data_IF_949581287247
#
_entry.id   IF_949581287247
#
_cell.length_a   1.000
_cell.length_b   1.000
_cell.length_c   1.000
_cell.angle_alpha   90.00
_cell.angle_beta   90.00
_cell.angle_gamma   90.00
#
_symmetry.space_group_name_H-M   'P 1'
#
loop_
_entity.id
_entity.type
_entity.pdbx_description
1 polymer ?
#
# COMPACT_ATOMS: atom_id res chain seq x y z
N UNK A 1 19.33 -8.23 -5.11
CA UNK A 1 18.92 -6.71 -5.16
C UNK A 1 17.82 -6.67 -5.80
N UNK A 2 17.44 -5.74 -4.68
CA UNK A 2 15.61 -5.43 -5.13
C UNK A 2 15.55 -3.70 -5.51
N UNK A 3 15.09 -3.29 -6.25
CA UNK A 3 15.38 -1.70 -6.64
C UNK A 3 13.42 -0.92 -6.19
N UNK A 4 13.47 -0.54 -4.84
CA UNK A 4 11.77 -0.08 -4.99
C UNK A 4 11.91 1.48 -4.40
N UNK A 5 11.11 2.28 -4.86
CA UNK A 5 10.87 3.63 -4.53
C UNK A 5 12.41 4.47 -4.29
N UNK A 6 13.57 4.08 -5.09
CA UNK A 6 15.33 4.87 -5.18
C UNK A 6 15.81 4.33 -4.01
N UNK A 7 15.25 2.96 -3.45
CA UNK A 7 15.99 2.49 -2.09
C UNK A 7 16.21 0.99 -2.60
N UNK A 8 17.87 1.03 -2.71
CA UNK A 8 18.22 -0.53 -3.02
C UNK A 8 18.38 -1.56 -2.02
N UNK A 9 17.65 -2.33 -1.91
CA UNK A 9 17.62 -3.36 -0.61
C UNK A 9 18.83 -4.86 -1.22
N UNK A 10 19.82 -5.55 -0.32
CA UNK A 10 19.95 -6.51 -0.35
C UNK A 10 19.56 -7.45 -0.13
N UNK A 11 19.23 -8.92 -0.64
CA UNK A 11 18.54 -9.96 -0.04
C UNK A 11 19.18 -11.28 -0.61
N UNK A 12 19.70 -11.64 0.38
CA UNK A 12 20.12 -13.17 -0.03
C UNK A 12 19.56 -14.33 -0.22
N UNK A 13 19.37 -14.35 -1.18
CA UNK A 13 18.45 -15.33 -1.93
C UNK A 13 17.92 -15.47 -3.38
N UNK A 14 16.92 -16.51 -3.88
CA UNK A 14 16.61 -16.50 -5.16
C UNK A 14 15.50 -15.38 -4.98
N UNK A 15 14.59 -14.91 -5.99
CA UNK A 15 13.31 -14.20 -6.23
C UNK A 15 12.20 -14.49 -5.24
N UNK A 16 12.04 -15.93 -5.57
CA UNK A 16 10.83 -16.12 -4.13
C UNK A 16 10.93 -16.20 -3.44
N UNK A 17 12.40 -16.05 -2.31
CA UNK A 17 12.96 -16.07 -1.03
C UNK A 17 12.39 -14.28 -0.76
N UNK A 18 13.09 -13.48 -1.88
CA UNK A 18 13.09 -11.95 -1.82
C UNK A 18 10.89 -11.70 -1.25
N UNK A 19 10.35 -12.31 -2.31
CA UNK A 19 9.07 -12.23 -2.17
C UNK A 19 8.18 -12.42 -0.82
N UNK A 20 8.65 -13.15 -0.46
CA UNK A 20 8.04 -13.97 1.03
C UNK A 20 8.78 -13.11 1.90
N UNK A 21 9.82 -12.57 1.91
CA UNK A 21 10.63 -11.77 3.56
C UNK A 21 9.94 -9.83 3.15
N UNK A 22 9.72 -9.82 1.77
CA UNK A 22 8.84 -8.75 1.49
C UNK A 22 7.66 -8.50 1.96
N UNK A 23 7.03 -9.90 1.68
CA UNK A 23 5.66 -9.97 2.43
C UNK A 23 4.97 -9.85 4.26
N UNK A 24 6.05 -10.84 4.43
CA UNK A 24 6.25 -10.46 5.80
C UNK A 24 6.96 -9.27 6.40
N UNK A 25 8.07 -8.42 5.92
CA UNK A 25 8.11 -7.27 6.53
C UNK A 25 6.86 -5.82 6.06
N UNK A 26 6.29 -6.42 5.20
CA UNK A 26 5.08 -5.63 4.88
C UNK A 26 4.05 -5.95 6.03
N UNK A 27 3.96 -6.94 6.57
CA UNK A 27 2.17 -7.14 7.05
C UNK A 27 2.75 -6.61 8.69
N UNK A 28 3.94 -6.58 9.15
CA UNK A 28 4.76 -6.35 10.26
C UNK A 28 4.45 -4.67 10.59
N UNK A 29 4.74 -4.17 9.12
CA UNK A 29 4.74 -2.65 9.05
C UNK A 29 3.24 -2.22 9.27
N UNK A 30 2.20 -2.82 8.64
CA UNK A 30 0.88 -2.65 8.43
C UNK A 30 0.38 -3.17 10.30
N UNK A 31 0.31 -3.98 10.37
CA UNK A 31 0.31 -4.46 11.98
C UNK A 31 0.75 -3.05 13.04
N UNK A 32 2.24 -2.69 12.99
CA UNK A 32 2.42 -1.65 13.67
C UNK A 32 2.01 0.00 13.71
N UNK A 33 1.43 -0.37 12.07
CA UNK A 33 1.00 1.28 11.89
C UNK A 33 -1.00 0.98 12.89
N UNK A 34 -1.00 0.03 12.54
CA UNK A 34 -2.42 -0.70 13.29
C UNK A 34 -2.63 -0.43 15.23
N UNK A 35 -1.35 -0.55 15.11
CA UNK A 35 -1.33 -0.48 16.79
C UNK A 35 -1.38 0.76 17.22
N UNK A 36 -0.05 1.38 16.24
CA UNK A 36 0.15 3.04 16.36
C UNK A 36 -1.12 3.60 16.27
N UNK A 37 -1.99 3.89 15.50
CA UNK A 37 -3.16 4.15 14.81
C UNK A 37 -4.15 4.13 16.48
N UNK A 38 -4.17 2.89 17.10
CA UNK A 38 -5.36 2.82 17.82
C UNK A 38 -4.47 3.07 19.08
N UNK A 39 -2.81 3.41 19.73
CA UNK A 39 -2.67 4.16 20.57
C UNK A 39 -3.17 5.61 20.22
N UNK A 40 -2.63 6.40 19.20
CA UNK A 40 -3.24 7.30 18.78
C UNK A 40 -4.80 8.01 19.46
N UNK A 41 -5.40 7.10 18.77
CA UNK A 41 -6.67 6.95 18.91
C UNK A 41 -6.99 7.27 20.82
N UNK A 42 -7.04 6.38 21.11
CA UNK A 42 -6.88 6.28 22.77
C UNK A 42 -6.62 7.65 23.73
N UNK A 43 -5.52 7.77 22.99
CA UNK A 43 -4.78 9.05 23.49
C UNK A 43 -5.47 10.70 23.58
N UNK A 44 -6.47 10.61 22.38
CA UNK A 44 -7.12 11.96 21.49
C UNK A 44 -8.11 11.56 22.46
N UNK A 45 -8.98 10.35 22.75
CA UNK A 45 -10.15 10.16 23.67
C UNK A 45 -9.62 11.09 25.08
N UNK A 46 -8.78 10.05 25.63
CA UNK A 46 -8.40 10.99 26.89
C UNK A 46 -7.94 12.35 26.67
N UNK A 47 -7.69 12.54 25.95
CA UNK A 47 -7.63 14.44 25.63
C UNK A 47 -9.11 15.19 25.59
N UNK A 48 -9.79 14.51 25.04
CA UNK A 48 -11.16 15.15 24.85
C UNK A 48 -11.80 14.98 26.63
N UNK A 49 -11.91 13.73 26.70
CA UNK A 49 -12.60 13.41 28.68
C UNK A 49 -12.23 14.02 28.87
N UNK A 50 -10.70 14.47 29.38
CA UNK A 50 -10.33 15.27 30.06
C UNK A 50 -9.90 16.65 30.43
N UNK A 51 -9.83 17.34 28.58
CA UNK A 51 -9.39 18.36 28.53
C UNK A 51 -10.09 19.79 29.61
N UNK A 52 -11.19 19.09 30.38
CA UNK A 52 -11.98 20.29 30.71
C UNK A 52 -11.64 20.06 32.37
N UNK A 53 -11.33 18.74 32.71
CA UNK A 53 -10.85 18.89 34.34
C UNK A 53 -9.22 19.30 34.67
N UNK A 54 -9.87 20.08 35.34
CA UNK A 54 -8.17 21.04 36.05
C UNK A 54 -7.67 20.12 36.85
N UNK A 55 -8.03 18.98 37.39
CA UNK A 55 -6.75 17.69 38.19
C UNK A 55 -5.99 16.91 37.06
N UNK A 56 -6.76 16.58 35.66
CA UNK A 56 -6.01 16.05 35.20
C UNK A 56 -5.36 17.56 33.73
N UNK A 57 -5.04 18.61 33.81
CA UNK A 57 -4.64 19.52 33.38
C UNK A 57 -3.30 18.88 32.76
N UNK A 58 -2.40 18.60 33.58
CA UNK A 58 -1.05 18.63 33.46
C UNK A 58 -0.78 16.92 32.88
N UNK A 59 -1.55 16.23 32.92
CA UNK A 59 -1.96 14.66 32.03
C UNK A 59 -1.92 14.95 30.35
N UNK A 60 -2.99 16.11 30.32
CA UNK A 60 -3.47 15.85 29.23
C UNK A 60 -2.48 17.00 28.46
N UNK A 61 -1.89 17.83 29.08
CA UNK A 61 -0.72 19.00 28.24
C UNK A 61 0.67 17.73 28.21
N UNK A 62 0.50 17.03 28.93
CA UNK A 62 1.91 16.07 28.25
C UNK A 62 1.58 15.36 27.33
N UNK A 63 0.00 14.24 27.04
CA UNK A 63 -0.29 13.84 26.13
C UNK A 63 -0.40 14.72 25.00
N UNK A 64 -0.54 16.12 24.99
CA UNK A 64 -0.73 16.54 23.12
C UNK A 64 0.84 16.86 23.03
N UNK A 65 1.00 17.14 23.83
CA UNK A 65 3.08 17.64 23.55
C UNK A 65 3.90 15.62 22.67
N UNK A 66 2.82 14.62 23.58
CA UNK A 66 3.38 13.51 23.04
C UNK A 66 3.08 13.07 21.22
N UNK A 67 1.58 13.63 21.23
CA UNK A 67 1.26 13.47 19.96
C UNK A 67 1.81 14.05 18.71
N UNK A 68 2.34 15.15 19.53
CA UNK A 68 2.73 16.66 18.42
C UNK A 68 4.67 16.05 18.01
N UNK A 69 4.89 14.79 18.61
CA UNK A 69 6.31 14.49 18.45
C UNK A 69 6.63 12.83 17.84
N UNK A 70 5.23 12.64 17.72
CA UNK A 70 5.19 11.17 17.17
C UNK A 70 5.29 11.23 15.66
N UNK A 71 6.23 10.54 14.61
CA UNK A 71 6.34 9.97 13.74
C UNK A 71 5.09 8.88 13.57
N UNK A 72 4.36 9.24 11.96
CA UNK A 72 3.61 8.41 11.64
C UNK A 72 4.27 7.07 10.90
N UNK A 73 3.54 5.92 10.84
CA UNK A 73 3.86 5.32 10.07
C UNK A 73 3.76 5.23 9.46
N UNK A 74 4.41 4.98 8.16
CA UNK A 74 3.58 5.27 6.58
C UNK A 74 3.99 3.89 5.91
N UNK A 75 2.90 3.09 5.82
CA UNK A 75 2.44 1.88 4.83
C UNK A 75 2.65 1.64 3.37
N UNK A 76 3.44 1.64 2.76
CA UNK A 76 3.44 1.80 1.31
C UNK A 76 2.15 0.89 0.40
N UNK A 77 1.66 1.59 0.02
CA UNK A 77 0.81 2.02 -1.23
C UNK A 77 0.55 0.28 -1.89
N UNK A 78 -0.30 -0.50 -2.32
CA UNK A 78 -0.01 -1.01 -2.92
C UNK A 78 0.42 -0.69 -4.29
N UNK A 79 1.48 -1.29 -5.30
CA UNK A 79 1.90 -0.93 -6.91
C UNK A 79 0.35 -0.97 -7.52
N UNK A 80 0.28 0.01 -8.00
CA UNK A 80 -1.19 0.86 -9.12
C UNK A 80 -1.60 -0.50 -9.63
N UNK A 81 -2.98 -0.81 -9.26
CA UNK A 81 -3.21 -2.32 -10.41
C UNK A 81 -3.60 -1.55 -11.45
N UNK A 82 -2.30 -1.91 -12.77
CA UNK A 82 -2.44 -1.19 -14.14
C UNK A 82 -4.11 -1.92 -14.39
N UNK A 83 -4.95 -0.88 -14.40
CA UNK A 83 -6.31 -0.98 -15.05
C UNK A 83 -5.77 -1.30 -16.37
N UNK A 84 -5.88 -2.05 -17.12
CA UNK A 84 -6.10 -2.15 -18.83
C UNK A 84 -7.06 -3.00 -18.86
N UNK A 85 -8.06 -1.99 -19.69
CA UNK A 85 -9.28 -2.78 -20.50
C UNK A 85 -8.92 -2.39 -21.99
N UNK A 86 -9.25 -3.42 -22.88
CA UNK A 86 -10.06 -2.89 -24.17
C UNK A 86 -10.79 -2.41 -24.29
N UNK A 87 -10.66 -1.34 -24.91
CA UNK A 87 -12.55 -0.86 -25.17
C UNK A 87 -13.59 -1.80 -25.73
N UNK A 88 -14.57 -2.13 -25.89
CA UNK A 88 -15.64 -2.60 -26.93
C UNK A 88 -15.25 -2.03 -28.09
N UNK A 89 -15.57 -3.22 -29.38
CA UNK A 89 -14.94 -3.13 -30.54
C UNK A 89 -16.20 -2.58 -30.93
N UNK A 90 -16.02 -1.98 -32.16
CA UNK A 90 -17.17 -1.47 -33.16
C UNK A 90 -17.91 -2.64 -34.00
N UNK A 91 -19.36 -3.15 -34.24
CA UNK A 91 -20.04 -4.13 -34.65
C UNK A 91 -19.44 -4.10 -35.94
N UNK A 92 -18.50 -5.44 -35.84
CA UNK A 92 -17.70 -5.76 -36.96
C UNK A 92 -18.77 -5.96 -38.09
N UNK A 93 -18.67 -5.54 -39.43
CA UNK A 93 -19.57 -6.19 -40.90
C UNK A 93 -19.96 -7.73 -41.18
N UNK A 94 -20.46 -8.00 -41.70
CA UNK A 94 -21.24 -9.29 -41.89
C UNK A 94 -20.13 -10.22 -42.26
N UNK A 95 -19.05 -9.30 -43.27
CA UNK A 95 -17.70 -10.16 -43.56
C UNK A 95 -17.12 -9.51 -43.29
N UNK A 96 -15.97 -10.33 -42.25
CA UNK A 96 -14.89 -9.65 -41.37
C UNK A 96 -13.70 -10.00 -42.03
N UNK A 97 -13.97 -10.86 -42.99
CA UNK A 97 -12.87 -11.06 -43.65
C UNK A 97 -12.94 -12.78 -44.97
N UNK A 98 -12.28 -12.34 -46.01
CA UNK A 98 -12.47 -13.08 -47.23
C UNK A 98 -11.64 -13.13 -47.83
N UNK A 99 -11.09 -14.47 -48.10
CA UNK A 99 -9.84 -14.75 -49.01
C UNK A 99 -9.68 -15.80 -49.33
N UNK A 100 -8.97 -15.43 -51.04
CA UNK A 100 -9.22 -16.75 -51.90
C UNK A 100 -8.06 -16.55 -52.13
N UNK A 101 -7.42 -18.03 -52.63
CA UNK A 101 -5.93 -18.25 -53.64
C UNK A 101 -5.17 -18.09 -52.65
N UNK A 102 -5.65 -18.10 -50.74
CA UNK A 102 -3.93 -18.14 -50.02
C UNK A 102 -3.22 -18.86 -50.24
N UNK A 103 -1.90 -19.10 -50.48
CA UNK A 103 -1.30 -20.64 -50.17
C UNK A 103 -0.22 -19.92 -49.59
N UNK A 104 0.09 -20.60 -48.59
CA UNK A 104 1.34 -20.72 -47.43
C UNK A 104 2.67 -21.82 -47.47
N UNK A 105 3.56 -21.86 -48.23
CA UNK A 105 4.85 -22.51 -47.88
C UNK A 105 5.59 -22.39 -47.46
N UNK A 106 6.49 -23.13 -46.37
CA UNK A 106 7.73 -22.95 -45.78
C UNK A 106 8.56 -24.00 -46.20
N UNK A 107 9.74 -23.07 -46.76
CA UNK A 107 10.78 -24.05 -46.87
C UNK A 107 11.92 -24.39 -45.92
#
# INVERSE_FOLDING_TARGET
>A
LALRRGKMSDYSGNYSFYERKWEEERELLINAQKNQEKELKETEEFIERFRYKASKARQVQSRVKQLEKIDRIEVEDELANVSFSFPEPERSGQVVMRLENIKKSYG
#
